data_IF_124378420412
#
_entry.id   IF_124378420412
#
_cell.length_a   1.000
_cell.length_b   1.000
_cell.length_c   1.000
_cell.angle_alpha   90.00
_cell.angle_beta   90.00
_cell.angle_gamma   90.00
#
_symmetry.space_group_name_H-M   'P 1'
#
loop_
_entity.id
_entity.type
_entity.pdbx_description
1 polymer ?
#
# COMPACT_ATOMS: atom_id res chain seq x y z
N UNK A 1 -0.16 49.04 -100.70
CA UNK A 1 -0.79 49.08 -99.82
C UNK A 1 -2.09 47.77 -99.11
N UNK A 2 -2.28 46.73 -100.67
CA UNK A 2 -3.07 45.77 -100.21
C UNK A 2 -1.96 44.49 -99.00
N UNK A 3 -0.81 44.18 -99.76
CA UNK A 3 -0.11 43.21 -98.75
C UNK A 3 0.13 43.90 -96.87
N UNK A 4 0.27 44.67 -97.00
CA UNK A 4 0.52 45.61 -95.75
C UNK A 4 -1.03 45.35 -95.08
N UNK A 5 -2.36 45.29 -95.20
CA UNK A 5 -3.21 45.32 -94.64
C UNK A 5 -3.19 43.57 -94.29
N UNK A 6 -3.03 42.84 -95.20
CA UNK A 6 -2.82 41.62 -94.99
C UNK A 6 -1.59 41.48 -93.86
N UNK A 7 -0.45 41.27 -93.33
CA UNK A 7 0.49 41.33 -92.71
C UNK A 7 -0.03 41.70 -91.29
N UNK A 8 -0.19 43.14 -91.42
CA UNK A 8 -1.37 43.69 -89.95
C UNK A 8 -2.21 42.73 -89.77
N UNK A 9 -2.89 42.28 -90.22
CA UNK A 9 -4.11 41.63 -89.93
C UNK A 9 -3.39 40.17 -89.56
N UNK A 10 -2.65 39.42 -90.14
CA UNK A 10 -2.07 38.25 -89.25
C UNK A 10 -1.15 38.75 -88.39
N UNK A 11 -0.68 39.67 -88.54
CA UNK A 11 0.11 40.21 -86.35
C UNK A 11 -0.79 40.12 -85.76
N UNK A 12 -1.89 41.07 -85.72
CA UNK A 12 -2.69 41.40 -84.63
C UNK A 12 -3.76 39.97 -84.29
N UNK A 13 -3.76 38.89 -85.29
CA UNK A 13 -4.50 37.82 -84.82
C UNK A 13 -3.65 36.87 -83.79
N UNK A 14 -2.42 36.94 -84.53
CA UNK A 14 -1.31 36.11 -84.00
C UNK A 14 -1.05 36.56 -82.43
N UNK A 15 -0.84 37.86 -81.85
CA UNK A 15 -0.75 38.90 -81.04
C UNK A 15 -2.13 38.34 -80.33
N UNK A 16 -3.39 38.25 -80.59
CA UNK A 16 -4.55 37.81 -79.83
C UNK A 16 -4.55 36.38 -79.31
N UNK A 17 -3.87 35.91 -80.35
CA UNK A 17 -4.28 34.47 -79.82
C UNK A 17 -2.85 33.67 -79.15
N UNK A 18 -2.11 34.35 -78.70
CA UNK A 18 -0.94 34.22 -78.26
C UNK A 18 -0.64 35.12 -76.96
N UNK A 19 -1.64 35.92 -76.76
CA UNK A 19 -1.40 36.98 -75.69
C UNK A 19 -1.95 35.86 -74.77
N UNK A 20 -0.89 35.42 -73.59
CA UNK A 20 -1.42 34.69 -72.59
C UNK A 20 -1.61 35.64 -71.44
N UNK A 21 -1.36 36.66 -71.42
CA UNK A 21 -1.02 37.72 -69.95
C UNK A 21 -2.61 38.16 -69.45
N UNK A 22 -4.18 38.02 -70.59
CA UNK A 22 -4.98 38.21 -69.68
C UNK A 22 -5.29 36.38 -68.85
N UNK A 23 -5.09 35.37 -69.56
CA UNK A 23 -4.71 33.92 -68.26
C UNK A 23 -4.08 34.30 -67.70
N UNK A 24 -2.94 34.41 -67.47
CA UNK A 24 -1.94 34.23 -66.51
C UNK A 24 -2.48 35.71 -65.16
N UNK A 25 -2.81 37.18 -65.87
CA UNK A 25 -3.42 37.78 -64.83
C UNK A 25 -4.60 37.02 -64.36
N UNK A 26 -5.89 36.22 -65.04
CA UNK A 26 -6.67 35.74 -64.12
C UNK A 26 -6.32 34.98 -62.81
N UNK A 27 -5.03 33.74 -63.40
CA UNK A 27 -4.46 33.20 -62.44
C UNK A 27 -3.69 34.04 -61.18
N UNK A 28 -3.61 34.72 -61.64
CA UNK A 28 -2.72 35.88 -60.31
C UNK A 28 -3.75 36.25 -59.69
N UNK A 29 -4.80 37.04 -60.17
CA UNK A 29 -5.71 37.78 -58.90
C UNK A 29 -6.24 36.16 -58.54
N UNK A 30 -6.67 35.45 -59.32
CA UNK A 30 -7.19 33.85 -58.43
C UNK A 30 -6.30 33.84 -57.40
N UNK A 31 -5.36 33.36 -57.34
CA UNK A 31 -4.64 32.80 -56.47
C UNK A 31 -4.46 34.26 -55.37
N UNK A 32 -4.19 35.40 -56.18
CA UNK A 32 -3.68 36.44 -54.82
C UNK A 32 -5.40 36.22 -53.67
N UNK A 33 -6.61 36.44 -54.24
CA UNK A 33 -8.03 36.79 -53.97
C UNK A 33 -7.90 35.25 -53.03
N UNK A 34 -7.82 33.93 -53.42
CA UNK A 34 -7.85 32.33 -52.75
C UNK A 34 -6.78 32.71 -51.30
N UNK A 35 -5.46 33.39 -51.61
CA UNK A 35 -4.65 32.44 -50.81
C UNK A 35 -4.20 33.91 -49.94
N UNK A 36 -3.82 35.42 -50.19
CA UNK A 36 -3.95 36.61 -49.79
C UNK A 36 -5.35 37.13 -48.81
N UNK A 37 -6.25 36.97 -49.76
CA UNK A 37 -7.46 37.78 -49.26
C UNK A 37 -8.46 36.18 -48.34
N UNK A 38 -8.97 35.80 -48.83
CA UNK A 38 -9.73 34.89 -48.31
C UNK A 38 -9.47 33.82 -47.41
N UNK A 39 -8.40 33.06 -47.42
CA UNK A 39 -7.56 32.42 -46.57
C UNK A 39 -6.54 33.08 -45.49
N UNK A 40 -5.72 34.55 -46.45
CA UNK A 40 -5.36 35.16 -45.33
C UNK A 40 -4.47 34.76 -44.41
N UNK A 41 -3.25 33.84 -45.49
CA UNK A 41 -2.14 32.74 -44.42
C UNK A 41 -2.75 32.39 -42.91
N UNK A 42 -3.87 32.11 -43.09
CA UNK A 42 -4.59 31.30 -41.48
C UNK A 42 -3.84 29.94 -41.42
N UNK A 43 -3.24 29.17 -42.78
CA UNK A 43 -2.88 28.02 -42.42
C UNK A 43 -1.34 27.79 -42.02
N UNK A 44 -0.82 29.13 -42.60
CA UNK A 44 0.70 29.03 -41.75
C UNK A 44 0.87 29.90 -40.52
N UNK A 45 -0.22 30.61 -40.37
CA UNK A 45 -0.23 31.19 -38.60
C UNK A 45 -0.22 29.42 -37.73
N UNK A 46 -1.31 28.86 -38.01
CA UNK A 46 -1.62 27.81 -37.64
C UNK A 46 -0.09 26.49 -37.13
N UNK A 47 0.26 26.55 -38.53
CA UNK A 47 1.66 25.75 -38.23
C UNK A 47 2.60 26.29 -37.52
N UNK A 48 2.50 27.75 -37.54
CA UNK A 48 4.15 28.58 -36.29
C UNK A 48 3.20 28.09 -35.45
N UNK A 49 1.70 28.52 -34.83
CA UNK A 49 1.59 28.34 -33.38
C UNK A 49 2.01 27.15 -32.91
N UNK A 50 1.12 25.81 -34.09
CA UNK A 50 1.60 24.49 -33.72
C UNK A 50 3.28 23.96 -33.47
N UNK A 51 3.57 24.59 -34.11
CA UNK A 51 5.55 24.86 -33.73
C UNK A 51 6.02 25.58 -32.42
N UNK A 52 5.46 26.16 -32.21
CA UNK A 52 5.38 27.20 -31.23
C UNK A 52 5.49 26.16 -29.36
N UNK A 53 3.93 25.51 -30.01
CA UNK A 53 3.50 24.68 -29.00
C UNK A 53 4.51 23.51 -29.02
N UNK A 54 4.93 22.51 -30.09
CA UNK A 54 5.78 21.50 -29.89
C UNK A 54 6.94 21.93 -29.50
N UNK A 55 7.73 22.97 -29.55
CA UNK A 55 8.64 23.35 -29.43
C UNK A 55 8.91 23.89 -27.75
N UNK A 56 7.86 24.23 -26.96
CA UNK A 56 7.68 24.77 -25.47
C UNK A 56 7.65 23.09 -25.22
N UNK A 57 6.70 22.31 -25.68
CA UNK A 57 6.71 20.97 -24.75
C UNK A 57 7.49 20.39 -24.74
N UNK A 58 8.45 20.26 -25.61
CA UNK A 58 9.86 19.65 -26.03
C UNK A 58 10.53 20.12 -25.41
N UNK A 59 10.75 21.04 -24.96
CA UNK A 59 12.07 22.23 -24.46
C UNK A 59 12.20 22.24 -22.73
N UNK A 60 10.47 22.44 -22.84
CA UNK A 60 10.57 22.73 -21.49
C UNK A 60 9.58 21.85 -20.36
N UNK A 61 8.47 21.70 -20.93
CA UNK A 61 7.44 20.67 -20.05
C UNK A 61 8.03 19.79 -20.36
N UNK A 62 8.16 18.43 -20.81
CA UNK A 62 8.52 17.48 -21.10
C UNK A 62 10.01 17.45 -20.29
N UNK A 63 11.14 18.18 -20.05
CA UNK A 63 12.06 17.89 -19.14
C UNK A 63 11.94 18.07 -18.12
N UNK A 64 11.37 19.35 -17.61
CA UNK A 64 10.86 19.69 -16.37
C UNK A 64 9.55 18.79 -15.47
N UNK A 65 9.30 17.95 -16.32
CA UNK A 65 8.12 16.65 -16.18
C UNK A 65 9.25 15.32 -15.85
N UNK A 66 10.37 15.26 -16.35
CA UNK A 66 11.05 14.18 -15.94
C UNK A 66 11.92 13.92 -15.30
N UNK A 67 12.04 15.16 -14.68
CA UNK A 67 13.33 15.76 -13.67
C UNK A 67 12.03 15.59 -12.24
N UNK A 68 10.99 16.42 -12.47
CA UNK A 68 10.15 15.81 -11.35
C UNK A 68 9.37 15.10 -10.99
N UNK A 69 9.57 14.15 -11.91
CA UNK A 69 9.36 12.49 -12.03
C UNK A 69 10.54 11.99 -11.16
N UNK A 70 12.01 12.05 -11.98
CA UNK A 70 12.81 11.47 -11.28
C UNK A 70 12.88 11.69 -9.62
N UNK A 71 12.88 12.85 -9.33
CA UNK A 71 13.12 13.18 -7.74
C UNK A 71 11.69 12.41 -6.77
N UNK A 72 10.46 12.57 -7.54
CA UNK A 72 9.48 12.48 -6.87
C UNK A 72 9.85 10.73 -6.19
N UNK A 73 9.49 9.90 -7.97
CA UNK A 73 10.29 8.24 -7.57
C UNK A 73 11.10 7.87 -6.96
N UNK A 74 12.18 8.83 -6.59
CA UNK A 74 13.14 8.22 -6.01
C UNK A 74 12.87 8.30 -3.80
N UNK A 75 12.17 9.31 -4.06
CA UNK A 75 11.94 9.51 -2.79
C UNK A 75 10.51 8.75 -2.05
N UNK A 76 10.17 8.73 -3.09
CA UNK A 76 8.36 7.71 -2.54
C UNK A 76 9.28 6.35 -2.29
N UNK A 77 10.31 5.88 -3.34
CA UNK A 77 10.75 4.60 -3.54
C UNK A 77 11.86 4.46 -2.08
N UNK A 78 12.62 5.61 -1.42
CA UNK A 78 13.11 5.78 -0.12
C UNK A 78 12.51 5.48 0.82
N UNK A 79 11.44 6.12 0.52
CA UNK A 79 10.00 6.12 1.81
C UNK A 79 9.26 4.78 1.89
N UNK A 80 9.49 4.34 0.80
CA UNK A 80 8.63 2.57 0.41
C UNK A 80 9.59 1.92 1.07
N UNK A 81 10.90 1.77 1.15
CA UNK A 81 12.30 0.35 1.53
C UNK A 81 12.37 0.73 3.27
N UNK A 82 12.49 2.15 3.22
CA UNK A 82 12.10 2.13 5.17
C UNK A 82 10.73 1.73 5.74
N UNK A 83 10.09 2.07 5.14
CA UNK A 83 8.63 1.51 5.59
C UNK A 83 8.70 -0.25 5.76
N UNK A 84 9.01 -0.87 4.38
CA UNK A 84 8.98 -2.46 4.10
C UNK A 84 9.84 -2.76 5.29
N UNK A 85 11.10 -2.07 5.49
CA UNK A 85 12.36 -2.73 6.64
C UNK A 85 11.88 -2.43 8.04
N UNK A 86 10.74 -1.39 8.36
CA UNK A 86 10.37 -1.06 9.50
C UNK A 86 9.38 -2.53 9.65
N UNK A 87 8.45 -2.64 8.77
CA UNK A 87 7.48 -3.92 8.69
C UNK A 87 8.06 -5.24 9.27
N UNK A 88 9.31 -5.47 8.34
CA UNK A 88 9.91 -6.76 8.09
C UNK A 88 10.97 -6.64 9.78
N UNK A 89 11.50 -5.61 10.38
CA UNK A 89 11.70 -6.12 11.71
C UNK A 89 10.75 -5.95 12.97
N UNK A 90 9.58 -5.31 12.87
CA UNK A 90 8.43 -6.01 13.07
C UNK A 90 7.67 -7.13 13.59
N UNK A 91 7.98 -7.96 12.31
CA UNK A 91 7.72 -9.24 12.07
C UNK A 91 8.72 -9.82 13.00
N UNK A 92 10.05 -9.60 11.99
CA UNK A 92 11.09 -10.50 12.87
C UNK A 92 11.19 -10.48 14.68
N UNK A 93 10.95 -9.15 15.27
CA UNK A 93 10.83 -8.92 16.63
C UNK A 93 10.01 -9.82 17.25
N UNK A 94 8.71 -9.70 16.74
CA UNK A 94 7.37 -10.51 17.07
C UNK A 94 7.54 -12.23 17.33
N UNK A 95 8.29 -12.86 16.72
CA UNK A 95 8.81 -14.24 15.96
C UNK A 95 10.12 -14.90 17.15
N UNK A 96 11.01 -13.98 17.27
CA UNK A 96 12.02 -14.43 17.98
C UNK A 96 12.50 -14.83 19.15
N UNK A 97 12.05 -13.93 20.45
CA UNK A 97 13.08 -13.58 21.35
C UNK A 97 11.36 -12.97 22.26
N UNK A 98 10.91 -12.14 22.40
CA UNK A 98 9.78 -12.61 23.28
C UNK A 98 8.87 -13.69 23.40
N UNK A 99 8.68 -14.36 22.61
CA UNK A 99 7.87 -15.39 22.50
C UNK A 99 8.79 -16.73 23.41
N UNK A 100 9.91 -16.68 23.33
CA UNK A 100 10.66 -17.95 23.82
C UNK A 100 10.61 -17.33 25.38
N UNK A 101 11.12 -16.23 25.91
CA UNK A 101 11.58 -15.90 27.19
C UNK A 101 10.07 -16.06 28.01
N UNK A 102 9.45 -15.79 27.12
CA UNK A 102 7.77 -15.85 28.00
C UNK A 102 7.26 -17.16 27.74
N UNK A 103 7.35 -18.27 27.02
CA UNK A 103 7.08 -19.38 27.21
C UNK A 103 8.23 -20.11 28.42
N UNK A 104 9.24 -19.93 28.36
CA UNK A 104 10.43 -20.58 29.46
C UNK A 104 9.68 -19.76 31.07
N UNK A 105 9.13 -18.88 30.89
CA UNK A 105 8.23 -17.75 32.16
C UNK A 105 7.27 -18.72 32.70
N UNK A 106 6.31 -18.99 31.84
CA UNK A 106 5.17 -19.89 31.48
C UNK A 106 5.34 -21.04 32.39
N UNK A 107 6.63 -21.91 31.49
CA UNK A 107 6.73 -23.04 32.61
C UNK A 107 7.52 -23.26 33.79
N UNK A 108 8.25 -22.18 34.22
CA UNK A 108 9.18 -22.14 35.62
C UNK A 108 7.78 -22.18 36.34
N UNK A 109 6.51 -21.21 35.87
CA UNK A 109 5.51 -20.77 36.75
C UNK A 109 4.74 -21.99 37.10
N UNK A 110 4.24 -22.62 35.90
CA UNK A 110 3.66 -23.97 35.75
C UNK A 110 4.31 -24.83 36.89
N UNK A 111 5.56 -24.92 36.93
CA UNK A 111 6.39 -26.05 38.18
C UNK A 111 6.45 -25.86 39.24
N UNK A 112 6.29 -24.49 39.47
CA UNK A 112 6.39 -23.89 40.59
C UNK A 112 5.05 -24.00 41.11
N UNK A 113 4.06 -23.89 40.54
CA UNK A 113 2.40 -24.21 40.80
C UNK A 113 2.34 -25.45 41.34
N UNK A 114 3.15 -26.22 40.26
CA UNK A 114 2.71 -27.81 40.55
C UNK A 114 3.33 -28.21 42.07
N UNK A 115 4.60 -27.74 41.70
CA UNK A 115 5.10 -28.12 43.16
C UNK A 115 4.27 -27.30 44.85
N UNK A 116 3.93 -26.62 44.51
CA UNK A 116 3.39 -25.63 45.52
C UNK A 116 1.30 -26.00 46.02
N UNK A 117 1.55 -26.62 44.71
CA UNK A 117 -0.25 -27.45 45.06
C UNK A 117 0.13 -28.92 45.22
N UNK A 118 1.17 -29.72 45.28
CA UNK A 118 1.63 -31.13 45.59
C UNK A 118 1.75 -30.62 47.17
N UNK A 119 2.59 -29.87 47.84
CA UNK A 119 2.86 -29.85 48.66
C UNK A 119 1.90 -28.98 49.37
N UNK A 120 0.55 -28.58 48.78
CA UNK A 120 -0.47 -28.53 49.76
C UNK A 120 -1.39 -29.70 49.77
N UNK A 121 -1.60 -30.53 49.05
CA UNK A 121 -2.28 -31.46 48.71
C UNK A 121 -2.02 -32.63 50.41
N UNK A 122 -0.03 -32.75 50.30
CA UNK A 122 0.10 -33.45 50.74
C UNK A 122 0.05 -33.05 52.59
N UNK A 123 0.07 -31.48 52.56
CA UNK A 123 -0.36 -30.97 53.82
C UNK A 123 -1.67 -31.68 54.40
N UNK A 124 -2.56 -31.32 53.69
CA UNK A 124 -3.96 -31.81 53.75
C UNK A 124 -4.04 -33.27 54.37
N UNK A 125 -3.98 -33.94 53.40
CA UNK A 125 -3.81 -35.23 53.43
C UNK A 125 -3.18 -35.61 55.33
N UNK A 126 -1.82 -35.05 55.24
CA UNK A 126 -1.16 -35.31 56.77
C UNK A 126 -1.78 -35.35 57.67
N UNK A 127 -2.63 -33.96 57.64
CA UNK A 127 -3.85 -33.57 58.77
C UNK A 127 -4.87 -34.43 58.90
N UNK A 128 -5.50 -34.79 57.97
CA UNK A 128 -6.43 -35.66 57.89
C UNK A 128 -5.95 -37.10 58.31
N UNK A 129 -5.04 -37.53 58.22
CA UNK A 129 -4.66 -38.78 58.64
C UNK A 129 -4.31 -38.90 60.57
N UNK A 130 -3.66 -37.43 61.02
CA UNK A 130 -3.35 -36.98 62.31
C UNK A 130 -4.84 -36.76 63.07
N UNK A 131 -5.76 -36.03 62.05
CA UNK A 131 -7.14 -36.10 62.82
C UNK A 131 -8.19 -37.87 63.22
N UNK A 132 -7.18 -38.67 62.04
CA UNK A 132 -8.39 -39.81 62.06
C UNK A 132 -7.79 -40.72 63.38
N UNK A 133 -6.52 -40.52 63.66
CA UNK A 133 -5.48 -40.98 64.44
C UNK A 133 -5.83 -40.55 65.65
N UNK A 134 -6.18 -39.32 65.50
CA UNK A 134 -7.04 -38.87 67.17
C UNK A 134 -8.43 -38.90 67.76
N UNK A 135 -9.06 -39.41 67.16
CA UNK A 135 -10.37 -39.75 66.24
C UNK A 135 -10.49 -41.28 66.94
N UNK A 136 -9.29 -41.98 66.80
CA UNK A 136 -9.73 -43.33 67.13
C UNK A 136 -9.29 -43.26 68.12
N UNK A 137 -8.44 -42.94 68.75
CA UNK A 137 -7.76 -42.27 70.41
C UNK A 137 -8.39 -42.17 71.25
N UNK A 138 -9.67 -41.51 70.69
CA UNK A 138 -10.41 -40.34 71.61
C UNK A 138 -11.98 -41.41 71.98
N UNK A 139 -12.22 -42.06 70.37
CA UNK A 139 -12.85 -43.46 70.48
C UNK A 139 -12.87 -44.59 71.56
N UNK A 140 -11.38 -44.99 71.51
CA UNK A 140 -10.55 -45.85 72.53
C UNK A 140 -10.81 -45.27 73.96
N UNK A 141 -10.36 -44.15 74.28
CA UNK A 141 -10.65 -43.70 75.55
C UNK A 141 -11.96 -43.91 75.84
N UNK A 142 -12.81 -43.40 75.23
CA UNK A 142 -14.29 -43.42 75.62
C UNK A 142 -14.82 -44.67 75.86
N UNK A 143 -14.29 -45.56 75.11
CA UNK A 143 -14.75 -47.16 75.09
C UNK A 143 -14.52 -47.45 76.43
N UNK A 144 -13.00 -47.57 76.84
CA UNK A 144 -12.66 -48.26 78.05
C UNK A 144 -13.27 -47.42 79.33
N UNK A 145 -13.54 -46.14 78.97
CA UNK A 145 -14.32 -45.43 80.48
C UNK A 145 -15.81 -46.12 80.49
N UNK A 146 -16.40 -46.42 79.16
CA UNK A 146 -17.47 -47.22 79.23
C UNK A 146 -17.83 -48.31 79.85
N UNK A 147 -16.89 -49.07 79.63
CA UNK A 147 -15.96 -50.54 79.79
C UNK A 147 -16.11 -50.34 81.57
N UNK A 148 -15.27 -49.42 81.99
CA UNK A 148 -14.80 -49.01 83.34
C UNK A 148 -16.39 -48.68 84.52
N UNK A 149 -17.17 -47.50 83.59
CA UNK A 149 -18.76 -47.61 84.43
C UNK A 149 -19.47 -48.69 84.31
N UNK A 150 -19.96 -49.73 83.42
CA UNK A 150 -20.33 -50.24 82.97
C UNK A 150 -19.80 -52.02 84.02
N UNK A 151 -18.83 -52.40 84.58
CA UNK A 151 -18.42 -52.68 85.54
C UNK A 151 -18.48 -52.33 86.93
N UNK A 152 -18.42 -51.21 87.05
CA UNK A 152 -18.26 -50.56 88.32
C UNK A 152 -20.11 -50.72 88.47
N UNK A 153 -20.59 -50.48 87.76
CA UNK A 153 -22.30 -50.28 88.06
C UNK A 153 -22.59 -52.02 88.22
N UNK A 154 -21.90 -52.80 88.00
CA UNK A 154 -22.49 -54.07 87.88
C UNK A 154 -21.54 -54.62 89.52
N UNK A 155 -20.53 -53.58 89.64
CA UNK A 155 -20.30 -54.23 91.08
C UNK A 155 -20.74 -53.53 92.54
N UNK A 156 -22.05 -52.48 91.92
CA UNK A 156 -22.90 -52.18 93.00
C UNK A 156 -23.94 -52.73 93.17
N UNK A 157 -24.39 -53.64 92.13
CA UNK A 157 -25.56 -55.06 92.28
C UNK A 157 -25.67 -56.03 92.46
N UNK A 158 -24.10 -56.37 93.09
CA UNK A 158 -24.08 -57.70 94.22
C UNK A 158 -24.09 -57.10 95.55
#
# INVERSE_FOLDING_TARGET
MLNEHIVKDIAELHARLLDHHPVLQGHVSYFIKEFEEKRGDREKERLEKMSREINTMNKTLLPESLDAMQVYLANVSAKLKVATEVCHKIEEKGNNVETSILEEGRERRNKDWETYTNMQLNKCEQIDEDFEEQIKTLHRHYNELEDKLTNSSNLAAQ
#
